data_IF_125753004899
#
_entry.id   IF_125753004899
#
_cell.length_a   1.000
_cell.length_b   1.000
_cell.length_c   1.000
_cell.angle_alpha   90.00
_cell.angle_beta   90.00
_cell.angle_gamma   90.00
#
_symmetry.space_group_name_H-M   'P 1'
#
loop_
_entity.id
_entity.type
_entity.pdbx_description
1 polymer ?
#
# COMPACT_ATOMS: atom_id res chain seq x y z
N UNK A 1 1.19 -20.74 -10.89
CA UNK A 1 2.43 -19.89 -10.05
C UNK A 1 2.08 -20.83 -8.73
N UNK A 2 3.42 -21.45 -8.60
CA UNK A 2 3.32 -22.02 -7.08
C UNK A 2 4.43 -20.54 -6.13
N UNK A 3 3.06 -20.31 -5.80
CA UNK A 3 3.78 -19.41 -4.12
C UNK A 3 4.96 -20.01 -3.14
N UNK A 4 5.86 -19.25 -2.92
CA UNK A 4 7.09 -19.83 -2.08
C UNK A 4 6.41 -19.33 -0.82
N UNK A 5 5.82 -20.31 -0.15
CA UNK A 5 5.01 -19.88 0.99
C UNK A 5 6.29 -21.20 1.92
N UNK A 6 7.05 -20.46 3.40
CA UNK A 6 7.56 -21.52 4.17
C UNK A 6 6.34 -21.38 5.74
N UNK A 7 6.18 -22.45 5.87
CA UNK A 7 5.53 -22.57 7.16
C UNK A 7 6.11 -21.90 8.06
N UNK A 8 7.76 -21.50 8.55
CA UNK A 8 8.24 -20.52 9.32
C UNK A 8 7.79 -19.22 8.38
N UNK A 9 7.30 -18.67 7.96
CA UNK A 9 6.71 -17.16 7.65
C UNK A 9 5.24 -16.84 7.78
N UNK A 10 4.30 -17.70 8.92
CA UNK A 10 2.97 -17.27 8.82
C UNK A 10 2.90 -16.05 9.99
N UNK A 11 4.08 -15.95 11.00
CA UNK A 11 3.99 -14.75 11.51
C UNK A 11 4.90 -14.04 11.55
N UNK A 12 5.65 -13.67 10.78
CA UNK A 12 6.85 -12.67 10.46
C UNK A 12 5.98 -11.19 9.41
N UNK A 13 6.50 -9.99 10.44
CA UNK A 13 6.13 -8.59 9.89
C UNK A 13 6.52 -8.47 8.50
N UNK A 14 5.56 -8.10 7.54
CA UNK A 14 6.33 -7.72 6.39
C UNK A 14 5.45 -6.13 5.99
N UNK A 15 6.12 -5.85 4.95
CA UNK A 15 5.74 -4.59 4.32
C UNK A 15 6.59 -4.37 3.10
N UNK A 16 4.72 -4.42 2.10
CA UNK A 16 5.41 -4.46 0.98
C UNK A 16 4.73 -2.88 -0.17
N UNK A 17 5.85 -2.74 -0.86
CA UNK A 17 5.10 -2.08 -1.88
C UNK A 17 4.75 -2.21 -3.07
N UNK A 18 3.12 -1.85 -2.98
CA UNK A 18 2.34 -2.62 -4.36
C UNK A 18 1.62 -1.76 -4.93
N UNK A 19 0.98 -1.83 -6.36
CA UNK A 19 0.67 -1.14 -6.62
C UNK A 19 -1.25 -1.46 -6.19
N UNK A 20 -1.85 -0.15 -6.39
CA UNK A 20 -3.27 -0.23 -5.85
C UNK A 20 -4.81 -1.36 -6.41
N UNK A 21 -3.61 -2.35 -7.08
CA UNK A 21 -4.87 -2.70 -7.62
C UNK A 21 -4.71 -4.43 -7.15
N UNK A 22 -3.24 -4.20 -6.54
CA UNK A 22 -3.06 -5.67 -5.98
C UNK A 22 -3.92 -6.73 -4.75
N UNK A 23 -4.27 -5.88 -3.70
CA UNK A 23 -5.40 -5.83 -2.96
C UNK A 23 -7.14 -6.10 -3.25
N UNK A 24 -6.97 -5.86 -4.65
CA UNK A 24 -8.61 -6.14 -5.17
C UNK A 24 -8.29 -7.92 -6.00
N UNK A 25 -6.65 -8.32 -6.15
CA UNK A 25 -7.09 -9.61 -6.89
C UNK A 25 -7.37 -10.60 -6.07
N UNK A 26 -7.64 -12.22 -5.99
CA UNK A 26 -8.49 -12.64 -5.48
C UNK A 26 -7.60 -13.82 -4.90
N UNK A 27 -5.74 -13.98 -5.69
CA UNK A 27 -4.93 -14.34 -5.05
C UNK A 27 -4.44 -13.93 -3.77
N UNK A 28 -4.50 -12.33 -3.76
CA UNK A 28 -3.96 -12.01 -3.03
C UNK A 28 -4.72 -12.03 -1.50
N UNK A 29 -6.32 -11.70 -2.14
CA UNK A 29 -7.52 -11.66 -1.08
C UNK A 29 -7.29 -13.37 -0.39
N UNK A 30 -7.51 -14.32 -1.10
CA UNK A 30 -7.22 -15.53 -0.73
C UNK A 30 -5.94 -15.78 0.41
N UNK A 31 -4.71 -15.12 0.11
CA UNK A 31 -3.46 -15.48 0.49
C UNK A 31 -3.65 -15.12 1.69
N UNK A 32 -4.15 -13.52 2.23
CA UNK A 32 -4.23 -12.61 3.61
C UNK A 32 -5.26 -13.37 4.35
N UNK A 33 -6.58 -13.70 3.55
CA UNK A 33 -8.04 -14.37 4.19
C UNK A 33 -7.75 -15.54 5.03
N UNK A 34 -6.89 -16.73 4.05
CA UNK A 34 -6.39 -17.81 4.42
C UNK A 34 -5.63 -17.87 5.48
N UNK A 35 -4.73 -16.50 6.05
CA UNK A 35 -4.03 -16.80 6.52
C UNK A 35 -4.15 -15.79 8.19
N UNK A 36 -5.50 -15.41 7.99
CA UNK A 36 -5.97 -14.75 9.14
C UNK A 36 -5.37 -12.98 8.93
N UNK A 37 -4.49 -12.81 7.74
CA UNK A 37 -3.94 -11.80 7.89
C UNK A 37 -4.64 -10.48 7.37
N UNK A 38 -4.80 -9.40 8.35
CA UNK A 38 -5.75 -8.28 7.67
C UNK A 38 -4.87 -6.93 7.88
N UNK A 39 -4.26 -6.97 6.95
CA UNK A 39 -2.84 -5.42 6.34
C UNK A 39 -3.13 -4.48 6.52
N UNK A 40 -2.88 -3.47 6.74
CA UNK A 40 -3.01 -1.96 6.94
C UNK A 40 -2.62 -1.82 5.17
N UNK A 41 -3.07 -0.84 4.87
CA UNK A 41 -3.00 -0.07 3.84
C UNK A 41 -2.41 1.47 4.23
N UNK A 42 -1.04 1.88 3.61
CA UNK A 42 -0.71 3.17 4.05
C UNK A 42 -0.82 3.79 2.59
N UNK A 43 -1.65 5.15 2.77
CA UNK A 43 -1.59 5.45 1.01
C UNK A 43 -0.63 7.04 0.72
N UNK A 44 0.15 6.97 0.41
CA UNK A 44 0.80 8.30 0.61
C UNK A 44 0.26 9.53 -0.28
N UNK A 45 0.55 10.51 0.03
CA UNK A 45 -0.27 11.77 -0.14
C UNK A 45 0.37 12.03 -1.93
N UNK A 46 2.16 11.88 -2.07
CA UNK A 46 2.98 12.10 -3.45
C UNK A 46 2.84 10.46 -3.68
N UNK A 47 2.53 10.68 -5.13
CA UNK A 47 2.66 9.19 -5.74
C UNK A 47 4.34 8.81 -5.63
N UNK A 48 4.81 7.76 -5.51
CA UNK A 48 5.70 7.29 -6.00
C UNK A 48 5.85 6.97 -7.81
N UNK A 49 7.12 7.73 -8.16
CA UNK A 49 7.80 7.89 -9.56
C UNK A 49 8.75 6.95 -9.42
N UNK A 50 8.35 5.65 -10.80
CA UNK A 50 9.64 5.04 -11.08
C UNK A 50 10.39 5.39 -12.20
N UNK A 51 11.58 5.64 -12.02
CA UNK A 51 12.71 5.94 -12.57
C UNK A 51 12.95 4.85 -13.75
N UNK A 52 12.58 4.95 -15.25
CA UNK A 52 13.23 4.15 -15.85
C UNK A 52 14.94 4.25 -16.19
N UNK A 53 15.15 3.18 -16.01
CA UNK A 53 17.21 3.13 -16.76
C UNK A 53 17.26 4.24 -17.50
N UNK A 54 18.28 4.81 -17.81
CA UNK A 54 18.96 5.76 -18.44
C UNK A 54 18.54 5.20 -19.81
N UNK A 55 18.53 4.30 -20.04
CA UNK A 55 19.00 3.43 -21.72
C UNK A 55 17.41 2.90 -22.20
N UNK A 56 16.43 3.09 -21.51
CA UNK A 56 15.11 3.14 -21.56
C UNK A 56 14.17 4.29 -21.53
N UNK A 57 15.05 5.02 -21.48
CA UNK A 57 14.55 6.91 -21.40
C UNK A 57 13.94 7.20 -22.59
N UNK A 58 13.27 7.29 -23.16
CA UNK A 58 13.06 7.73 -24.66
C UNK A 58 13.08 9.49 -24.65
N UNK A 59 14.16 10.14 -25.54
CA UNK A 59 13.97 11.63 -25.16
C UNK A 59 12.61 12.13 -25.89
N UNK A 60 11.58 12.06 -24.98
CA UNK A 60 10.26 13.12 -25.36
C UNK A 60 10.36 14.39 -24.69
N UNK A 61 9.37 15.11 -25.40
CA UNK A 61 9.54 16.93 -24.99
C UNK A 61 8.68 17.07 -24.10
N UNK A 62 7.96 16.18 -23.02
CA UNK A 62 7.71 16.48 -22.01
C UNK A 62 7.96 16.01 -20.83
N UNK A 63 7.90 16.95 -19.68
CA UNK A 63 8.37 16.55 -18.29
C UNK A 63 7.34 15.47 -17.67
N UNK A 64 6.29 15.61 -17.93
CA UNK A 64 4.98 14.97 -17.49
C UNK A 64 5.78 13.18 -17.73
N UNK A 65 6.12 12.62 -18.91
CA UNK A 65 6.34 11.46 -19.43
C UNK A 65 7.78 10.62 -19.15
N UNK A 66 8.84 11.85 -18.53
CA UNK A 66 9.84 11.15 -17.72
C UNK A 66 9.66 10.78 -16.96
N UNK A 67 8.75 10.62 -16.48
CA UNK A 67 8.56 9.77 -14.67
C UNK A 67 7.28 9.09 -14.60
N UNK A 68 7.29 7.79 -15.70
CA UNK A 68 6.13 6.49 -15.33
C UNK A 68 6.18 6.47 -13.68
N UNK A 69 4.38 6.45 -13.25
CA UNK A 69 3.80 5.67 -12.41
C UNK A 69 2.98 5.37 -13.38
N UNK A 70 2.56 3.83 -13.67
CA UNK A 70 1.69 3.41 -14.54
C UNK A 70 0.69 3.44 -13.34
N UNK A 71 0.83 2.50 -12.13
CA UNK A 71 -0.11 2.83 -11.10
C UNK A 71 -0.02 3.66 -9.83
N UNK A 72 -0.89 3.80 -9.33
CA UNK A 72 -0.39 4.51 -7.74
C UNK A 72 -0.49 3.12 -7.04
N UNK A 73 1.08 3.28 -6.31
CA UNK A 73 1.50 2.23 -5.18
C UNK A 73 1.06 2.87 -3.95
N UNK A 74 0.97 1.77 -3.10
CA UNK A 74 0.35 1.92 -1.48
C UNK A 74 1.67 1.09 -0.74
N UNK A 75 1.80 1.15 0.20
CA UNK A 75 2.39 0.08 1.41
C UNK A 75 1.09 -1.02 1.83
N UNK A 76 1.74 -2.12 2.12
CA UNK A 76 0.69 -2.92 2.58
C UNK A 76 1.68 -3.27 3.55
N UNK A 77 0.70 -3.36 4.98
CA UNK A 77 1.43 -3.93 6.39
C UNK A 77 1.25 -5.02 7.01
N UNK A 78 1.49 -5.81 7.72
CA UNK A 78 1.22 -6.60 8.27
C UNK A 78 2.50 -6.99 9.35
N UNK A 79 1.51 -7.14 10.79
CA UNK A 79 2.47 -6.88 12.14
C UNK A 79 3.11 -8.28 12.51
N UNK A 80 3.07 -9.35 12.05
CA UNK A 80 3.24 -10.89 12.23
C UNK A 80 1.78 -11.31 13.16
N UNK A 81 1.14 -10.42 13.75
CA UNK A 81 0.06 -10.79 14.96
C UNK A 81 -0.91 -9.82 14.39
N UNK A 82 -2.13 -10.00 14.84
CA UNK A 82 -3.35 -9.34 14.84
C UNK A 82 -3.16 -8.04 15.60
N UNK A 83 -2.63 -8.62 16.93
CA UNK A 83 -2.45 -7.19 17.83
C UNK A 83 -1.50 -6.47 17.47
N UNK A 84 0.21 -6.70 16.78
CA UNK A 84 0.96 -5.49 16.74
C UNK A 84 0.37 -4.61 15.16
N UNK A 85 -0.73 -5.37 14.22
CA UNK A 85 -0.78 -5.06 13.26
C UNK A 85 -1.94 -4.02 14.10
N UNK A 86 -2.62 -4.39 14.95
CA UNK A 86 -3.58 -3.12 15.62
C UNK A 86 -3.17 -1.83 16.42
N UNK A 87 -2.45 -2.21 16.66
CA UNK A 87 -0.58 -1.51 17.47
C UNK A 87 -0.18 -0.73 16.55
N UNK A 88 0.25 -0.65 15.58
CA UNK A 88 0.59 -0.13 14.28
C UNK A 88 -0.43 0.55 13.46
N UNK A 89 -1.56 0.06 13.09
CA UNK A 89 -2.40 0.93 12.85
C UNK A 89 -3.21 2.08 13.74
N UNK A 90 -3.21 2.01 15.31
CA UNK A 90 -3.47 3.08 15.70
C UNK A 90 -2.51 4.42 16.10
N UNK A 91 -1.11 4.11 15.90
CA UNK A 91 0.09 4.63 15.92
C UNK A 91 0.09 5.45 14.52
N UNK A 92 -0.38 4.72 13.48
CA UNK A 92 -0.54 5.20 12.31
C UNK A 92 -1.48 6.54 12.19
N UNK A 93 -2.81 5.77 12.37
CA UNK A 93 -3.49 6.72 12.33
C UNK A 93 -3.39 8.37 13.44
N UNK A 94 -2.90 8.03 14.79
CA UNK A 94 -2.77 9.09 15.46
C UNK A 94 -1.87 10.48 14.65
N UNK A 95 -0.72 9.64 13.81
CA UNK A 95 0.41 10.63 13.30
C UNK A 95 -0.75 11.14 12.40
N UNK A 96 -1.05 10.82 11.79
CA UNK A 96 -1.82 10.87 10.78
C UNK A 96 -2.60 12.54 11.13
N UNK A 97 -2.89 12.60 12.47
CA UNK A 97 -3.97 13.43 12.94
C UNK A 97 -2.73 14.38 13.55
N UNK A 98 -1.73 14.33 13.35
CA UNK A 98 -0.67 15.41 14.48
C UNK A 98 -0.38 15.76 13.07
N UNK A 99 -0.25 17.76 13.62
CA UNK A 99 0.23 19.03 13.00
C UNK A 99 1.82 18.30 11.94
N UNK A 100 1.29 18.32 10.99
CA UNK A 100 2.25 17.16 9.49
C UNK A 100 2.15 16.22 9.47
N UNK A 101 1.15 15.42 9.83
CA UNK A 101 0.86 14.25 9.59
C UNK A 101 0.08 13.89 8.25
N UNK A 102 0.04 14.80 7.09
CA UNK A 102 -0.53 15.12 6.25
C UNK A 102 0.28 14.29 5.11
N UNK A 103 1.01 13.31 5.72
CA UNK A 103 1.73 13.06 4.58
C UNK A 103 1.27 11.50 4.04
N UNK A 104 0.30 10.90 4.66
CA UNK A 104 -0.11 9.94 4.26
C UNK A 104 -1.55 9.54 4.79
N UNK A 105 -2.25 8.57 4.08
CA UNK A 105 -3.59 8.03 4.26
C UNK A 105 -3.48 6.86 5.19
N UNK A 106 -4.18 5.79 6.09
CA UNK A 106 -3.92 5.02 6.39
C UNK A 106 -6.16 4.39 6.19
N UNK A 107 -5.92 3.00 6.06
CA UNK A 107 -7.05 2.34 5.74
C UNK A 107 -6.32 0.67 5.87
N UNK A 108 -7.63 0.80 6.79
CA UNK A 108 -7.90 -1.27 6.67
C UNK A 108 -8.76 -1.91 6.16
N UNK A 109 -9.60 -1.31 4.74
CA UNK A 109 -10.28 -2.13 4.09
C UNK A 109 -10.49 -1.36 2.62
N UNK A 110 -11.23 -2.21 2.07
CA UNK A 110 -11.47 -1.49 0.29
C UNK A 110 -12.44 -0.34 0.54
N UNK A 111 -12.98 -0.51 1.54
CA UNK A 111 -14.01 0.40 2.04
C UNK A 111 -13.65 1.55 2.27
N UNK A 112 -12.40 1.54 3.23
CA UNK A 112 -11.68 3.00 3.62
C UNK A 112 -10.68 3.40 2.45
N UNK A 113 -10.17 2.30 1.77
CA UNK A 113 -9.49 2.59 0.50
C UNK A 113 -10.12 3.70 -0.26
N UNK A 114 -11.76 3.57 -0.49
CA UNK A 114 -12.72 3.63 -1.21
C UNK A 114 -12.92 5.32 -1.01
N UNK A 115 -13.46 5.28 0.55
CA UNK A 115 -13.89 6.48 1.03
C UNK A 115 -12.71 7.77 1.53
N UNK A 116 -11.29 7.25 1.25
CA UNK A 116 -10.06 8.26 1.52
C UNK A 116 -10.26 8.82 0.19
N UNK A 117 -10.70 8.18 -0.90
CA UNK A 117 -10.85 8.93 -2.20
C UNK A 117 -11.71 9.55 -2.48
N UNK A 118 -13.22 9.62 -1.63
CA UNK A 118 -14.43 10.43 -2.00
C UNK A 118 -14.19 11.61 -0.93
N UNK A 119 -13.98 13.24 -2.16
CA UNK A 119 -13.58 14.25 -1.50
C UNK A 119 -15.57 14.39 -0.54
N UNK A 120 -15.10 15.03 0.01
CA UNK A 120 -16.40 15.48 1.01
C UNK A 120 -17.44 16.77 0.11
N UNK A 121 -18.51 15.84 -0.27
CA UNK A 121 -19.56 16.93 -0.43
C UNK A 121 -19.37 18.24 0.02
N UNK A 122 -19.07 19.72 -0.94
CA UNK A 122 -19.32 20.84 -0.13
C UNK A 122 -20.64 20.54 0.01
#
# INVERSE_FOLDING_TARGET
>A
MQHVTSKKNQNKPWMLLMPNFVHKKDYFQKLTANAGQLPIYLVPKKRYIYLPPPTMREKKASSTHKKSSPFVSMWYLWGGSRDVTNEWYRVLVQKQQQPGGKLFDVARSKSGLRDLRRKPKK
#
